data_IF_538984351766
#
_entry.id   IF_538984351766
#
_cell.length_a   1.000
_cell.length_b   1.000
_cell.length_c   1.000
_cell.angle_alpha   90.00
_cell.angle_beta   90.00
_cell.angle_gamma   90.00
#
_symmetry.space_group_name_H-M   'P 1'
#
loop_
_entity.id
_entity.type
_entity.pdbx_description
1 polymer ?
#
# COMPACT_ATOMS: atom_id res chain seq x y z
N UNK A 1 11.33 -1.99 -10.91
CA UNK A 1 10.47 -2.24 -10.02
C UNK A 1 9.40 -3.03 -9.97
N UNK A 2 8.55 -3.68 -11.45
CA UNK A 2 7.94 -4.68 -10.94
C UNK A 2 8.56 -5.71 -10.38
N UNK A 3 9.79 -6.00 -11.72
CA UNK A 3 10.21 -7.01 -11.58
C UNK A 3 10.96 -7.56 -10.11
N UNK A 4 11.55 -6.19 -9.57
CA UNK A 4 12.25 -5.96 -7.75
C UNK A 4 11.04 -6.53 -6.94
N UNK A 5 9.98 -6.08 -7.47
CA UNK A 5 8.98 -6.83 -6.21
C UNK A 5 8.42 -8.13 -6.16
N UNK A 6 9.12 -9.26 -6.58
CA UNK A 6 9.27 -10.47 -6.64
C UNK A 6 10.40 -10.78 -6.30
N UNK A 7 11.28 -10.48 -6.50
CA UNK A 7 13.44 -10.48 -5.73
C UNK A 7 12.88 -11.47 -4.36
N UNK A 8 14.07 -11.80 -4.50
CA UNK A 8 13.79 -12.95 -2.90
C UNK A 8 14.50 -11.92 -2.10
N UNK A 9 15.29 -11.04 -2.23
CA UNK A 9 15.92 -10.61 -1.51
C UNK A 9 14.33 -9.54 -0.67
N UNK A 10 14.15 -9.67 0.89
CA UNK A 10 13.13 -9.02 0.80
C UNK A 10 13.30 -7.30 1.48
N UNK A 11 14.41 -6.68 1.38
CA UNK A 11 14.60 -5.43 1.01
C UNK A 11 14.84 -4.72 -0.04
N UNK A 12 15.22 -5.51 -1.03
CA UNK A 12 14.92 -5.15 -2.53
C UNK A 12 13.54 -5.03 -3.17
N UNK A 13 12.48 -6.47 -2.33
CA UNK A 13 11.12 -5.99 -2.68
C UNK A 13 10.44 -5.08 -1.81
N UNK A 14 11.13 -4.30 -0.83
CA UNK A 14 10.43 -3.01 0.26
C UNK A 14 11.20 -1.93 -0.57
N UNK A 15 12.12 -1.65 -1.23
CA UNK A 15 12.57 -0.85 -1.95
C UNK A 15 11.49 -0.46 -3.39
N UNK A 16 11.06 -1.38 -4.09
CA UNK A 16 10.13 -1.96 -4.84
C UNK A 16 8.84 -1.21 -4.17
N UNK A 17 8.46 -1.59 -3.24
CA UNK A 17 7.31 -1.23 -2.57
C UNK A 17 7.10 0.84 -1.95
N UNK A 18 8.45 0.83 -1.80
CA UNK A 18 8.12 2.48 -1.01
C UNK A 18 8.94 3.35 -2.28
N UNK A 19 8.98 3.17 -3.55
CA UNK A 19 9.81 3.69 -4.57
C UNK A 19 8.88 5.31 -5.16
N UNK A 20 7.59 4.99 -4.78
CA UNK A 20 6.82 6.11 -5.01
C UNK A 20 6.49 7.05 -3.77
N UNK A 21 6.48 6.75 -3.07
CA UNK A 21 6.71 7.54 -1.55
C UNK A 21 6.79 8.97 -1.55
N UNK A 22 5.94 9.81 -0.98
CA UNK A 22 6.57 11.32 -0.90
C UNK A 22 6.46 12.01 -2.63
N UNK A 23 5.82 11.02 -3.44
CA UNK A 23 5.57 12.19 -4.83
C UNK A 23 4.83 12.86 -4.87
N UNK A 24 4.57 14.02 -4.74
CA UNK A 24 3.58 14.78 -4.89
C UNK A 24 3.08 15.00 -6.18
N UNK A 25 3.05 14.31 -7.27
CA UNK A 25 2.36 14.03 -8.38
C UNK A 25 1.70 12.77 -8.23
N UNK A 26 1.17 12.67 -9.06
CA UNK A 26 -0.11 11.24 -9.08
C UNK A 26 0.84 10.20 -9.21
N UNK A 27 0.53 8.94 -8.34
CA UNK A 27 1.78 7.85 -8.42
C UNK A 27 0.90 7.09 -9.24
N UNK A 28 1.82 5.96 -10.35
CA UNK A 28 1.49 5.52 -11.26
C UNK A 28 0.69 4.46 -10.17
N UNK A 29 -0.65 4.57 -10.33
CA UNK A 29 -1.38 3.42 -9.25
C UNK A 29 -1.41 2.07 -9.74
N UNK A 30 -1.49 1.57 -11.37
CA UNK A 30 -1.49 0.38 -11.54
C UNK A 30 -0.09 0.13 -11.66
N UNK A 31 0.86 0.56 -11.60
CA UNK A 31 2.38 -0.18 -11.05
C UNK A 31 2.32 -0.55 -9.72
N UNK A 32 2.30 0.26 -8.57
CA UNK A 32 1.93 0.76 -7.33
C UNK A 32 1.01 -1.04 -7.14
N UNK A 33 -0.26 -0.74 -7.23
CA UNK A 33 -1.35 -1.96 -7.31
C UNK A 33 -0.56 -3.60 -7.52
N UNK A 34 0.06 -3.55 -8.82
CA UNK A 34 0.67 -4.54 -9.12
C UNK A 34 2.26 -4.86 -8.14
N UNK A 35 2.57 -4.41 -7.49
CA UNK A 35 4.12 -4.34 -6.60
C UNK A 35 3.34 -4.93 -5.67
N UNK A 36 2.40 -4.36 -4.75
CA UNK A 36 1.80 -4.26 -3.38
C UNK A 36 1.16 -5.92 -3.42
N UNK A 37 0.62 -6.38 -4.59
CA UNK A 37 -0.40 -7.64 -4.37
C UNK A 37 0.89 -8.48 -4.72
N UNK A 38 2.00 -8.71 -5.24
CA UNK A 38 3.17 -9.13 -5.40
C UNK A 38 3.38 -9.95 -3.97
N UNK A 39 3.48 -9.09 -3.12
CA UNK A 39 4.03 -8.78 -1.58
C UNK A 39 2.94 -9.18 -0.62
N UNK A 40 1.82 -9.48 -0.97
CA UNK A 40 0.44 -9.81 -0.32
C UNK A 40 1.15 -10.95 0.55
N UNK A 41 0.77 -11.69 2.16
CA UNK A 41 0.81 -12.75 2.60
C UNK A 41 2.42 -13.04 2.85
N UNK A 42 3.30 -12.01 3.20
CA UNK A 42 5.06 -12.35 2.78
C UNK A 42 5.11 -12.76 4.11
N UNK A 43 4.19 -12.49 5.19
CA UNK A 43 4.56 -13.07 6.40
C UNK A 43 6.12 -12.07 7.05
N UNK A 44 6.54 -10.56 6.36
CA UNK A 44 7.28 -10.51 7.08
C UNK A 44 7.18 -8.91 7.25
N UNK A 45 7.24 -8.58 8.45
CA UNK A 45 6.71 -7.68 8.95
C UNK A 45 7.35 -6.17 8.54
N UNK A 46 8.57 -6.05 7.49
CA UNK A 46 9.16 -4.54 7.47
C UNK A 46 8.05 -4.90 5.83
N UNK A 47 7.77 -6.38 4.98
CA UNK A 47 7.08 -5.62 4.12
C UNK A 47 5.54 -5.23 4.21
N UNK A 48 5.19 -6.02 5.52
CA UNK A 48 3.84 -5.59 5.60
C UNK A 48 3.39 -4.13 6.13
N UNK A 49 4.51 -3.39 6.64
CA UNK A 49 4.53 -1.98 7.30
C UNK A 49 5.07 -1.03 6.29
N UNK A 50 5.74 -2.07 4.99
CA UNK A 50 5.59 -0.98 3.55
C UNK A 50 4.38 -0.59 2.74
N UNK A 51 4.14 -1.77 2.96
CA UNK A 51 2.71 -1.77 1.86
C UNK A 51 1.32 -0.85 2.72
N UNK A 52 1.30 -0.94 4.12
CA UNK A 52 0.53 -0.19 4.88
C UNK A 52 0.65 1.43 4.83
N UNK A 53 2.14 2.08 4.60
CA UNK A 53 2.83 3.04 4.85
C UNK A 53 3.07 3.58 3.34
N UNK A 54 3.23 2.62 2.13
CA UNK A 54 2.97 3.27 0.43
C UNK A 54 1.24 3.56 0.42
N UNK A 55 0.17 2.65 1.26
CA UNK A 55 -1.55 2.96 1.01
C UNK A 55 -1.57 4.21 1.77
N UNK A 56 -1.21 4.35 2.93
CA UNK A 56 -1.47 5.57 3.80
C UNK A 56 -0.87 6.82 3.01
N UNK A 57 0.15 6.79 2.60
CA UNK A 57 0.96 7.71 1.52
C UNK A 57 0.53 8.15 0.22
N UNK A 58 -0.33 7.36 -0.43
CA UNK A 58 -1.10 7.69 -1.60
C UNK A 58 -2.55 8.02 -1.05
N UNK A 59 -3.06 7.63 0.29
CA UNK A 59 -4.37 8.06 0.51
C UNK A 59 -4.27 9.30 0.57
N UNK A 60 -3.21 9.92 0.98
CA UNK A 60 -3.69 11.49 0.81
C UNK A 60 -3.52 12.53 -0.57
N UNK A 61 -3.31 11.96 -1.33
CA UNK A 61 -3.85 12.31 -2.86
C UNK A 61 -4.89 11.42 -3.42
N UNK A 62 -5.56 10.39 -3.38
CA UNK A 62 -7.00 9.58 -3.56
C UNK A 62 -7.15 8.67 -3.02
N UNK A 63 -8.06 9.09 -1.74
CA UNK A 63 -8.61 7.90 -0.92
C UNK A 63 -9.51 7.36 -1.12
N UNK A 64 -10.31 7.39 -1.59
CA UNK A 64 -11.67 6.79 -2.61
C UNK A 64 -10.96 5.84 -3.20
N UNK A 65 -10.05 5.97 -3.86
CA UNK A 65 -8.98 4.94 -4.40
C UNK A 65 -8.58 3.73 -3.54
N UNK A 66 -7.93 4.25 -2.49
CA UNK A 66 -7.34 2.91 -1.25
C UNK A 66 -8.43 2.64 -0.75
N UNK A 67 -9.70 3.09 -0.28
CA UNK A 67 -10.56 2.50 0.40
C UNK A 67 -10.85 1.40 -0.69
N UNK A 68 -11.20 1.19 -2.11
CA UNK A 68 -11.72 0.28 -2.51
C UNK A 68 -10.32 -0.68 -2.83
N UNK A 69 -8.96 -0.48 -2.62
CA UNK A 69 -8.19 -1.20 -3.08
C UNK A 69 -8.12 -2.02 -1.93
N UNK A 70 -8.34 -1.49 -0.83
CA UNK A 70 -8.25 -2.12 0.67
C UNK A 70 -9.46 -2.65 1.01
N UNK A 71 -10.60 -2.63 0.66
CA UNK A 71 -11.80 -3.41 0.56
C UNK A 71 -11.68 -4.86 -0.64
N UNK A 72 -11.13 -4.70 -1.73
CA UNK A 72 -11.07 -5.85 -2.60
C UNK A 72 -9.82 -6.70 -1.85
N UNK A 73 -8.57 -6.10 -1.63
CA UNK A 73 -7.73 -6.82 -1.54
C UNK A 73 -7.58 -7.44 0.11
N UNK A 74 -8.21 -6.74 1.31
CA UNK A 74 -8.26 -6.90 2.54
C UNK A 74 -8.09 -8.79 3.17
N UNK A 75 -8.57 -9.78 2.36
CA UNK A 75 -8.71 -10.96 3.16
C UNK A 75 -7.04 -11.65 2.62
N UNK A 76 -6.09 -11.14 1.63
CA UNK A 76 -4.97 -11.37 1.35
C UNK A 76 -4.02 -10.42 2.18
N UNK A 77 -4.51 -9.53 2.53
CA UNK A 77 -3.70 -8.26 3.44
C UNK A 77 -3.30 -8.75 4.88
N UNK A 78 -2.17 -8.65 5.38
CA UNK A 78 -1.77 -8.40 7.05
C UNK A 78 -1.99 -7.66 7.57
N UNK A 79 -2.67 -7.87 8.76
CA UNK A 79 -3.86 -6.80 9.71
C UNK A 79 -2.88 -5.83 10.01
N UNK A 80 -2.15 -5.45 9.76
CA UNK A 80 -0.87 -4.24 10.17
C UNK A 80 -1.06 -3.28 9.16
N UNK A 81 -0.73 -3.94 7.81
CA UNK A 81 -0.89 -3.03 6.54
C UNK A 81 -2.20 -2.39 6.40
N UNK A 82 -2.94 -3.30 6.65
CA UNK A 82 -5.13 -2.45 6.64
C UNK A 82 -4.89 -1.17 7.72
N UNK A 83 -4.25 -1.84 8.99
CA UNK A 83 -3.82 -0.51 10.34
C UNK A 83 -3.79 0.56 9.44
N UNK A 84 -2.38 0.27 8.96
CA UNK A 84 -1.38 1.78 8.83
C UNK A 84 -2.44 2.25 7.72
N UNK A 85 -2.76 1.58 6.39
CA UNK A 85 -3.73 2.05 4.96
C UNK A 85 -4.69 3.13 5.79
N UNK A 86 -5.68 2.33 6.81
CA UNK A 86 -6.55 3.55 6.87
C UNK A 86 -6.70 4.46 8.22
N UNK A 87 -5.47 4.49 8.02
CA UNK A 87 -5.16 5.84 9.52
C UNK A 87 -5.91 7.36 9.05
N UNK A 88 -5.84 7.75 7.80
CA UNK A 88 -6.44 8.63 7.37
C UNK A 88 -7.86 8.75 6.46
N UNK A 89 -8.21 7.38 6.49
CA UNK A 89 -9.55 7.39 5.07
C UNK A 89 -10.16 6.91 6.75
N UNK A 90 -10.04 6.83 8.17
CA UNK A 90 -11.24 6.77 8.61
C UNK A 90 -11.41 8.00 9.31
N UNK A 91 -10.61 9.26 8.89
CA UNK A 91 -11.32 10.41 9.78
C UNK A 91 -12.16 11.34 8.03
N UNK A 92 -11.84 10.78 6.62
CA UNK A 92 -12.69 11.18 5.93
C UNK A 92 -14.23 10.45 5.49
N UNK A 93 -14.37 9.29 6.08
CA UNK A 93 -15.96 8.87 6.52
C UNK A 93 -15.93 9.57 7.34
N UNK A 94 -16.23 10.28 8.86
CA UNK A 94 -16.75 10.86 9.61
C UNK A 94 -16.71 12.34 9.25
N UNK A 95 -16.40 12.80 7.99
CA UNK A 95 -16.75 14.47 7.63
C UNK A 95 -18.04 14.06 6.56
N UNK A 96 -18.34 12.88 6.31
CA UNK A 96 -19.43 12.62 5.28
C UNK A 96 -20.93 12.20 5.81
N UNK A 97 -20.84 12.45 6.85
CA UNK A 97 -21.65 11.83 7.94
C UNK A 97 -22.84 12.91 8.73
#
# INVERSE_FOLDING_TARGET
>A
MLEWSKDEDFWVRRIAIDHQLCRKEKPNTKLLEAILVNNFGSNKFFIDKAIGWSLRDYSKTNPELIIEFVEKCKDKMDKLSIKEARKYIELAIQIIV
#
